data_IF_682154438805
#
_entry.id   IF_682154438805
#
_cell.length_a   1.000
_cell.length_b   1.000
_cell.length_c   1.000
_cell.angle_alpha   90.00
_cell.angle_beta   90.00
_cell.angle_gamma   90.00
#
_symmetry.space_group_name_H-M   'P 1'
#
loop_
_entity.id
_entity.type
_entity.pdbx_description
1 polymer ?
#
# COMPACT_ATOMS: atom_id res chain seq x y z
N UNK A 1 24.22 14.26 30.39
CA UNK A 1 23.95 12.48 30.24
C UNK A 1 22.74 12.24 30.18
N UNK A 2 21.36 12.99 29.90
CA UNK A 2 20.07 12.39 30.05
C UNK A 2 19.02 12.15 28.72
N UNK A 3 18.68 10.82 29.30
CA UNK A 3 18.23 10.47 27.72
C UNK A 3 17.26 10.94 26.81
N UNK A 4 17.17 10.56 25.06
CA UNK A 4 16.46 10.70 24.40
C UNK A 4 15.49 10.04 24.53
N UNK A 5 14.07 10.49 25.06
CA UNK A 5 12.97 9.44 25.35
C UNK A 5 12.05 9.92 23.90
N UNK A 6 12.39 8.97 22.76
CA UNK A 6 11.76 9.07 21.30
C UNK A 6 10.68 8.52 21.58
N UNK A 7 9.52 9.30 22.09
CA UNK A 7 8.01 8.89 21.66
C UNK A 7 8.13 8.84 20.21
N UNK A 8 8.24 7.26 20.02
CA UNK A 8 7.90 6.84 18.51
C UNK A 8 6.50 6.77 19.04
N UNK A 9 5.76 7.80 18.34
CA UNK A 9 3.93 7.60 18.34
C UNK A 9 3.72 6.31 17.16
N UNK A 10 3.62 5.14 17.47
CA UNK A 10 3.28 3.85 16.95
C UNK A 10 2.65 4.45 15.18
N UNK A 11 1.78 5.12 15.49
CA UNK A 11 0.73 5.45 14.36
C UNK A 11 1.64 6.29 13.36
N UNK A 12 2.32 7.12 13.76
CA UNK A 12 3.43 8.37 13.20
C UNK A 12 4.00 7.54 11.86
N UNK A 13 5.18 6.71 12.90
CA UNK A 13 5.73 5.87 11.97
C UNK A 13 4.86 4.41 11.12
N UNK A 14 4.37 4.26 11.34
CA UNK A 14 3.26 3.34 10.26
C UNK A 14 3.19 4.37 9.19
N UNK A 15 2.69 5.23 9.12
CA UNK A 15 2.37 6.16 7.65
C UNK A 15 3.55 6.45 7.38
N UNK A 16 4.45 7.20 7.63
CA UNK A 16 5.71 7.15 6.67
C UNK A 16 6.60 5.20 6.14
N UNK A 17 6.23 4.18 6.67
CA UNK A 17 6.48 3.14 6.27
C UNK A 17 5.62 2.41 5.35
N UNK A 18 4.47 2.95 5.17
CA UNK A 18 3.29 2.67 4.09
C UNK A 18 3.73 3.28 2.81
N UNK A 19 3.83 4.36 3.26
CA UNK A 19 4.16 5.39 1.42
C UNK A 19 5.68 5.15 0.99
N UNK A 20 6.66 4.92 1.89
CA UNK A 20 7.78 4.34 1.44
C UNK A 20 7.88 3.11 1.02
N UNK A 21 6.92 1.95 1.23
CA UNK A 21 6.80 0.68 0.78
C UNK A 21 5.73 0.87 -0.74
N UNK A 22 4.38 1.62 -0.27
CA UNK A 22 3.86 1.94 -1.73
C UNK A 22 4.98 2.56 -2.97
N UNK A 23 5.95 3.68 -2.45
CA UNK A 23 6.58 4.35 -3.43
C UNK A 23 7.75 3.03 -3.95
N UNK A 24 7.98 2.02 -3.31
CA UNK A 24 8.92 1.01 -3.72
C UNK A 24 8.52 0.09 -4.56
N UNK A 25 7.17 -0.14 -4.12
CA UNK A 25 6.08 -1.09 -5.67
C UNK A 25 5.71 -0.60 -6.79
N UNK A 26 5.89 0.95 -6.94
CA UNK A 26 5.92 1.84 -8.35
C UNK A 26 7.47 1.98 -9.05
N UNK A 27 8.62 2.05 -8.12
CA UNK A 27 9.58 1.76 -8.12
C UNK A 27 10.17 1.13 -8.95
N UNK A 28 9.93 -0.18 -8.77
CA UNK A 28 10.19 -1.53 -8.95
C UNK A 28 9.90 -1.89 -9.91
N UNK A 29 8.80 -0.92 -10.74
CA UNK A 29 8.21 -1.79 -12.47
C UNK A 29 9.18 -0.88 -13.31
N UNK A 30 9.16 0.15 -12.67
CA UNK A 30 9.72 1.55 -13.39
C UNK A 30 11.28 1.06 -13.56
N UNK A 31 12.17 0.71 -12.94
CA UNK A 31 13.24 0.15 -12.80
C UNK A 31 13.80 -1.27 -13.70
N UNK A 32 12.81 -2.38 -13.48
CA UNK A 32 12.34 -3.50 -14.58
C UNK A 32 12.73 -3.21 -16.24
N UNK A 33 11.72 -2.46 -16.46
CA UNK A 33 11.38 -1.95 -17.92
C UNK A 33 12.76 -1.04 -18.57
N UNK A 34 13.73 -1.20 -17.41
CA UNK A 34 15.07 -0.24 -18.16
C UNK A 34 15.79 -1.45 -18.50
N UNK A 35 15.83 -2.77 -17.60
CA UNK A 35 16.74 -4.10 -17.65
C UNK A 35 15.91 -4.61 -18.55
N UNK A 36 14.28 -5.44 -18.46
CA UNK A 36 14.24 -6.06 -19.29
C UNK A 36 12.54 -6.01 -19.58
N UNK A 37 12.28 -6.24 -21.18
CA UNK A 37 11.08 -6.24 -21.80
C UNK A 37 10.35 -6.94 -21.43
N UNK A 38 10.25 -8.25 -20.13
CA UNK A 38 9.18 -8.85 -19.73
C UNK A 38 8.19 -8.19 -18.99
N UNK A 39 8.71 -6.90 -18.28
CA UNK A 39 7.82 -6.20 -17.38
C UNK A 39 7.28 -5.15 -18.71
N UNK A 40 5.75 -5.09 -19.09
CA UNK A 40 5.51 -4.09 -19.84
C UNK A 40 4.42 -3.44 -19.31
N UNK A 41 4.31 -2.31 -18.04
CA UNK A 41 3.57 -1.70 -18.37
C UNK A 41 3.24 -0.46 -18.55
N UNK A 42 1.83 0.34 -18.42
CA UNK A 42 1.75 1.16 -19.39
C UNK A 42 1.63 2.54 -18.39
N UNK A 43 1.80 3.54 -18.75
CA UNK A 43 0.99 4.80 -17.76
C UNK A 43 0.11 4.50 -17.41
N UNK A 44 -1.42 3.75 -17.83
CA UNK A 44 -2.34 3.49 -16.88
C UNK A 44 -2.51 2.36 -15.82
N UNK A 45 -1.17 1.33 -16.10
CA UNK A 45 -1.18 0.30 -14.86
C UNK A 45 -0.36 1.12 -13.88
N UNK A 46 0.67 1.94 -14.10
CA UNK A 46 1.04 2.51 -12.98
C UNK A 46 0.40 3.81 -12.47
N UNK A 47 -1.02 4.01 -13.02
CA UNK A 47 -1.73 4.83 -12.37
C UNK A 47 -2.93 4.22 -11.65
N UNK A 48 -3.46 2.61 -12.30
CA UNK A 48 -4.23 2.26 -11.80
C UNK A 48 -3.75 1.27 -10.24
N UNK A 49 -2.57 0.80 -10.05
CA UNK A 49 -1.58 1.28 -8.44
C UNK A 49 -1.56 2.22 -7.99
N UNK A 50 -1.10 3.17 -8.63
CA UNK A 50 -1.05 4.01 -7.26
C UNK A 50 -2.10 4.62 -6.93
N UNK A 51 -3.42 4.42 -7.67
CA UNK A 51 -4.69 4.74 -6.99
C UNK A 51 -4.95 3.45 -6.07
N UNK A 52 -4.94 2.73 -6.18
CA UNK A 52 -5.08 1.07 -5.37
C UNK A 52 -4.24 1.26 -4.16
N UNK A 53 -3.03 1.76 -4.04
CA UNK A 53 -2.31 1.93 -3.27
C UNK A 53 -2.64 2.91 -2.11
N UNK A 54 -2.92 4.50 -2.93
CA UNK A 54 -3.07 5.40 -2.02
C UNK A 54 -4.63 5.44 -1.68
N UNK A 55 -5.62 4.33 -2.12
CA UNK A 55 -6.61 4.17 -1.84
C UNK A 55 -6.85 3.05 -0.55
N UNK A 56 -5.96 1.95 -0.56
CA UNK A 56 -5.65 0.76 0.62
C UNK A 56 -4.89 1.36 1.57
N UNK A 57 -4.09 2.49 1.58
CA UNK A 57 -3.62 3.34 2.41
C UNK A 57 -4.33 4.16 3.55
N UNK A 58 -5.17 4.61 2.71
CA UNK A 58 -6.10 5.69 3.40
C UNK A 58 -7.32 5.24 4.33
N UNK A 59 -7.96 3.67 3.84
CA UNK A 59 -8.50 2.67 4.39
C UNK A 59 -8.23 2.33 5.27
N UNK A 60 -6.46 1.78 5.32
CA UNK A 60 -5.53 1.49 6.85
C UNK A 60 -5.59 2.42 7.69
N UNK A 61 -5.64 3.68 7.28
CA UNK A 61 -5.22 5.05 7.66
C UNK A 61 -6.43 4.96 9.40
N UNK A 62 -7.92 4.75 8.25
CA UNK A 62 -9.16 5.04 8.87
C UNK A 62 -9.46 3.94 9.73
N UNK A 63 -9.07 2.56 9.56
CA UNK A 63 -9.46 1.66 9.88
C UNK A 63 -8.55 1.81 11.76
N UNK A 64 -7.52 1.92 11.36
CA UNK A 64 -6.46 2.14 11.98
C UNK A 64 -6.59 3.15 13.83
N UNK A 65 -7.52 4.36 12.54
CA UNK A 65 -7.79 5.77 13.62
C UNK A 65 -8.95 5.09 14.21
N UNK A 66 -10.27 4.41 13.70
CA UNK A 66 -11.75 4.27 14.54
C UNK A 66 -11.87 2.95 15.09
N UNK A 67 -11.19 2.03 14.61
CA UNK A 67 -11.05 0.48 15.17
C UNK A 67 -10.81 0.47 16.76
N UNK A 68 -11.57 0.94 17.53
CA UNK A 68 -11.14 0.46 19.12
C UNK A 68 -10.90 -1.06 19.29
N UNK A 69 -11.59 -2.01 18.92
CA UNK A 69 -10.99 -2.79 19.20
C UNK A 69 -10.13 -3.65 18.47
N UNK A 70 -9.00 -4.24 19.09
CA UNK A 70 -7.61 -4.78 18.49
C UNK A 70 -8.01 -5.89 17.58
N UNK A 71 -9.74 -6.70 17.70
CA UNK A 71 -9.75 -7.65 16.75
C UNK A 71 -10.54 -6.87 15.55
N UNK A 72 -11.60 -6.16 15.34
CA UNK A 72 -12.03 -5.38 14.90
C UNK A 72 -11.46 -4.46 13.83
N UNK A 73 -9.91 -4.42 14.06
CA UNK A 73 -8.90 -3.88 14.01
C UNK A 73 -8.19 -4.85 12.89
N UNK A 74 -7.78 -5.83 13.14
CA UNK A 74 -7.01 -6.93 12.83
C UNK A 74 -7.78 -7.29 11.14
N UNK A 75 -8.99 -7.66 11.39
CA UNK A 75 -9.97 -8.02 10.61
C UNK A 75 -10.27 -6.93 9.28
N UNK A 76 -10.45 -5.41 9.54
CA UNK A 76 -10.44 -4.31 8.90
C UNK A 76 -9.18 -4.34 8.06
N UNK A 77 -7.88 -4.82 8.43
CA UNK A 77 -6.87 -4.17 7.82
C UNK A 77 -6.63 -5.77 6.40
N UNK A 78 -6.65 -6.51 7.53
CA UNK A 78 -7.06 -7.94 6.15
C UNK A 78 -7.99 -8.00 5.10
N UNK A 79 -9.01 -7.97 5.86
CA UNK A 79 -9.71 -7.70 4.47
C UNK A 79 -9.61 -6.32 3.73
N UNK A 80 -8.76 -5.20 4.48
CA UNK A 80 -8.70 -4.43 3.35
C UNK A 80 -7.82 -4.69 1.96
N UNK A 81 -6.32 -5.62 2.57
CA UNK A 81 -5.15 -5.88 1.56
C UNK A 81 -5.78 -6.70 1.23
N UNK A 82 -6.91 -8.03 1.15
CA UNK A 82 -6.97 -9.14 0.55
C UNK A 82 -8.12 -8.59 -0.60
N UNK A 83 -9.01 -7.36 -0.08
CA UNK A 83 -9.37 -6.62 -1.30
C UNK A 83 -8.42 -5.72 -2.14
N UNK A 84 -7.78 -4.93 -1.97
CA UNK A 84 -6.80 -4.21 -2.68
C UNK A 84 -5.55 -5.62 -3.78
N UNK A 85 -5.22 -7.00 -3.09
CA UNK A 85 -4.76 -7.50 -3.91
C UNK A 85 -5.61 -8.30 -5.13
N UNK A 86 -6.58 -8.52 -4.51
CA UNK A 86 -8.32 -9.01 -5.70
C UNK A 86 -7.98 -8.37 -6.74
N UNK A 87 -8.45 -6.89 -6.31
CA UNK A 87 -8.45 -6.27 -7.55
C UNK A 87 -7.61 -5.86 -8.09
N UNK A 88 -5.71 -5.49 -7.66
CA UNK A 88 -4.67 -5.75 -8.06
C UNK A 88 -4.54 -7.32 -9.32
N UNK A 89 -5.10 -8.26 -8.90
CA UNK A 89 -5.17 -9.40 -9.68
C UNK A 89 -6.15 -9.18 -10.71
N UNK A 90 -7.20 -8.62 -10.91
CA UNK A 90 -8.36 -8.38 -11.70
C UNK A 90 -7.89 -7.69 -13.05
N UNK A 91 -6.93 -6.37 -12.58
CA UNK A 91 -6.41 -5.55 -13.28
C UNK A 91 -5.13 -6.13 -14.04
N UNK A 92 -4.64 -6.60 -13.40
CA UNK A 92 -3.00 -7.83 -14.10
C UNK A 92 -3.58 -8.71 -15.10
N UNK A 93 -4.98 -9.28 -14.98
CA UNK A 93 -5.02 -10.44 -15.93
C UNK A 93 -5.58 -9.46 -16.95
N UNK A 94 -5.85 -8.32 -17.51
CA UNK A 94 -6.48 -7.35 -18.24
C UNK A 94 -8.15 -7.95 -18.45
N UNK A 95 -8.24 -8.71 -17.72
CA UNK A 95 -10.18 -9.41 -18.34
C UNK A 95 -11.01 -8.02 -18.00
N UNK A 96 -10.60 -6.89 -17.46
CA UNK A 96 -11.48 -5.86 -16.46
C UNK A 96 -11.38 -4.71 -17.09
N UNK A 97 -10.93 -4.57 -18.13
CA UNK A 97 -10.23 -2.97 -19.16
C UNK A 97 -10.50 -3.20 -20.58
#
# INVERSE_FOLDING_TARGET
MIQSNRSTHPLRSFRSVYWSLALLALIVPAIAMRFSSEVVWDLRDFAAMAVLLTTLGICLEFILRFARASFARRIGVAVAIATAVLLWAELATGSVI
#
